data_IF_571637990600
#
_entry.id   IF_571637990600
#
_cell.length_a   1.000
_cell.length_b   1.000
_cell.length_c   1.000
_cell.angle_alpha   90.00
_cell.angle_beta   90.00
_cell.angle_gamma   90.00
#
_symmetry.space_group_name_H-M   'P 1'
#
loop_
_entity.id
_entity.type
_entity.pdbx_description
1 polymer ?
#
# COMPACT_ATOMS: atom_id res chain seq x y z
N UNK A 1 -2.15 2.78 69.43
CA UNK A 1 -1.31 1.42 68.58
C UNK A 1 -2.20 0.77 67.27
N UNK A 2 -2.02 0.97 65.79
CA UNK A 2 -2.60 0.83 64.62
C UNK A 2 -2.34 -0.51 64.67
N UNK A 3 -2.68 -1.85 64.40
CA UNK A 3 -2.44 -3.08 64.25
C UNK A 3 -2.84 -2.94 62.87
N UNK A 4 -1.62 -2.64 61.93
CA UNK A 4 -1.18 -3.33 60.25
C UNK A 4 -1.99 -4.62 60.52
N UNK A 5 -2.74 -5.41 60.04
CA UNK A 5 -3.34 -6.81 59.61
C UNK A 5 -2.32 -6.75 58.32
N UNK A 6 -1.04 -7.52 58.10
CA UNK A 6 -0.40 -7.80 57.03
C UNK A 6 -0.72 -9.28 56.71
N UNK A 7 -1.81 -9.31 55.91
CA UNK A 7 -1.77 -10.65 55.38
C UNK A 7 -0.71 -11.35 54.59
N UNK A 8 -0.37 -12.61 55.25
CA UNK A 8 0.63 -13.53 55.14
C UNK A 8 0.72 -13.92 53.25
N UNK A 9 2.03 -13.82 52.97
CA UNK A 9 2.05 -14.13 51.34
C UNK A 9 1.59 -15.56 51.05
N UNK A 10 1.47 -16.18 52.12
CA UNK A 10 0.14 -17.64 51.65
C UNK A 10 -0.89 -17.38 51.58
N UNK A 11 -1.58 -16.17 52.19
CA UNK A 11 -3.23 -16.08 51.87
C UNK A 11 -3.35 -15.54 50.33
N UNK A 12 -2.57 -14.68 50.28
CA UNK A 12 -2.19 -14.04 48.69
C UNK A 12 -1.74 -15.30 47.38
N UNK A 13 -0.98 -15.83 47.93
CA UNK A 13 -0.82 -17.74 47.35
C UNK A 13 -2.18 -18.12 47.16
N UNK A 14 -3.01 -18.05 47.71
CA UNK A 14 -4.32 -18.82 47.66
C UNK A 14 -5.31 -18.25 47.16
N UNK A 15 -5.70 -17.34 47.31
CA UNK A 15 -6.13 -16.11 46.21
C UNK A 15 -5.73 -15.80 44.73
N UNK A 16 -3.95 -16.21 44.26
CA UNK A 16 -3.86 -16.79 43.22
C UNK A 16 -4.35 -18.00 42.49
N UNK A 17 -4.13 -18.97 43.35
CA UNK A 17 -4.69 -20.31 42.89
C UNK A 17 -6.04 -20.59 42.98
N UNK A 18 -6.93 -19.97 43.52
CA UNK A 18 -8.27 -19.93 43.82
C UNK A 18 -9.03 -19.29 42.68
N UNK A 19 -8.24 -18.18 41.91
CA UNK A 19 -9.15 -18.12 40.55
C UNK A 19 -9.48 -18.81 40.13
N UNK A 20 -10.71 -19.19 40.01
CA UNK A 20 -11.57 -20.08 38.84
C UNK A 20 -11.27 -20.29 37.88
N UNK A 21 -10.56 -21.21 37.51
CA UNK A 21 -10.14 -22.02 36.40
C UNK A 21 -11.25 -22.23 35.68
N UNK A 22 -11.93 -21.76 34.58
CA UNK A 22 -13.06 -22.26 33.80
C UNK A 22 -12.92 -23.50 33.54
N UNK A 23 -14.40 -24.52 33.80
CA UNK A 23 -14.14 -25.89 33.71
C UNK A 23 -13.60 -26.12 32.40
N UNK A 24 -13.29 -27.60 31.94
CA UNK A 24 -12.90 -27.78 30.35
C UNK A 24 -14.26 -28.32 29.92
N UNK A 25 -15.27 -27.94 30.18
CA UNK A 25 -16.69 -28.03 29.64
C UNK A 25 -16.99 -27.24 29.33
N UNK A 26 -16.34 -25.48 29.36
CA UNK A 26 -16.57 -24.87 28.99
C UNK A 26 -15.96 -24.27 27.25
N UNK A 27 -15.32 -25.50 27.17
CA UNK A 27 -14.15 -25.18 25.77
C UNK A 27 -15.06 -25.15 24.68
N UNK A 28 -16.40 -26.50 24.65
CA UNK A 28 -16.76 -25.91 23.06
C UNK A 28 -17.55 -25.24 22.78
N UNK A 29 -18.25 -24.28 24.12
CA UNK A 29 -18.92 -23.22 24.23
C UNK A 29 -18.18 -21.70 23.77
N UNK A 30 -17.13 -21.96 24.17
CA UNK A 30 -15.85 -20.68 23.77
C UNK A 30 -16.05 -21.13 22.26
N UNK A 31 -14.97 -22.15 21.54
CA UNK A 31 -15.31 -22.53 20.58
C UNK A 31 -16.58 -21.88 19.21
N UNK A 32 -17.60 -22.53 19.81
CA UNK A 32 -18.70 -22.28 19.37
C UNK A 32 -19.21 -20.76 19.14
N UNK A 33 -18.95 -19.90 20.10
CA UNK A 33 -18.73 -18.51 20.35
C UNK A 33 -18.22 -17.64 19.28
N UNK A 34 -16.82 -18.18 19.14
CA UNK A 34 -15.86 -17.52 18.33
C UNK A 34 -15.67 -17.91 17.07
N UNK A 35 -16.36 -19.06 16.88
CA UNK A 35 -17.10 -19.81 15.60
C UNK A 35 -18.34 -19.55 15.00
N UNK A 36 -19.14 -18.88 16.00
CA UNK A 36 -20.40 -17.53 15.21
C UNK A 36 -19.72 -16.79 15.45
N UNK A 37 -19.41 -15.98 15.81
CA UNK A 37 -18.63 -14.60 15.68
C UNK A 37 -18.13 -14.36 14.26
N UNK A 38 -17.02 -15.42 13.85
CA UNK A 38 -16.37 -15.13 12.80
C UNK A 38 -17.04 -16.06 11.37
N UNK A 39 -18.40 -16.56 11.67
CA UNK A 39 -19.51 -16.91 10.96
C UNK A 39 -20.49 -15.29 10.57
N UNK A 40 -20.76 -14.45 11.82
CA UNK A 40 -21.77 -13.51 11.82
C UNK A 40 -20.73 -12.04 11.46
N UNK A 41 -19.54 -11.84 11.57
CA UNK A 41 -18.43 -11.08 11.23
C UNK A 41 -18.25 -11.15 9.96
N UNK A 42 -17.10 -12.25 9.75
CA UNK A 42 -16.28 -12.19 8.53
C UNK A 42 -17.18 -12.36 7.03
N UNK A 43 -17.94 -13.42 6.85
CA UNK A 43 -18.90 -13.63 6.00
C UNK A 43 -20.10 -12.52 5.62
N UNK A 44 -20.86 -11.90 6.24
CA UNK A 44 -21.09 -10.64 5.85
C UNK A 44 -20.30 -9.48 5.82
N UNK A 45 -18.85 -9.50 6.32
CA UNK A 45 -18.23 -8.42 5.81
C UNK A 45 -17.80 -8.73 4.66
N UNK A 46 -16.94 -9.73 4.01
CA UNK A 46 -16.51 -10.54 2.63
C UNK A 46 -17.64 -10.58 1.79
N UNK A 47 -19.28 -10.55 1.53
CA UNK A 47 -19.87 -10.34 1.37
C UNK A 47 -20.69 -9.38 0.85
N UNK A 48 -20.20 -7.70 1.67
CA UNK A 48 -20.65 -6.18 1.54
C UNK A 48 -19.54 -5.68 0.18
N UNK A 49 -18.17 -6.31 0.20
CA UNK A 49 -17.68 -6.05 -1.05
C UNK A 49 -18.10 -6.21 -2.57
N UNK A 50 -17.54 -5.01 -3.03
CA UNK A 50 -17.81 -5.23 -4.59
C UNK A 50 -17.59 -6.33 -5.26
N UNK A 51 -18.28 -6.84 -6.47
CA UNK A 51 -17.83 -7.77 -7.15
C UNK A 51 -16.38 -7.89 -7.48
N UNK A 52 -15.64 -8.75 -7.41
CA UNK A 52 -14.26 -8.39 -8.56
C UNK A 52 -14.46 -8.69 -9.60
N UNK A 53 -14.15 -7.36 -10.68
CA UNK A 53 -14.31 -7.56 -12.01
C UNK A 53 -12.91 -8.36 -12.60
N UNK A 54 -13.39 -9.42 -13.87
CA UNK A 54 -12.11 -10.15 -14.24
C UNK A 54 -11.94 -9.16 -15.65
N UNK A 55 -10.93 -9.44 -16.92
CA UNK A 55 -10.12 -9.11 -17.48
C UNK A 55 -11.60 -8.99 -18.85
N UNK A 56 -12.21 -10.24 -18.99
CA UNK A 56 -13.41 -10.76 -19.75
C UNK A 56 -14.54 -9.27 -19.74
N UNK A 57 -14.67 -8.64 -18.34
CA UNK A 57 -15.69 -7.68 -18.15
C UNK A 57 -15.63 -6.49 -18.89
N UNK A 58 -14.21 -6.70 -19.19
CA UNK A 58 -13.62 -4.71 -19.15
C UNK A 58 -14.53 -4.23 -20.35
N UNK A 59 -14.95 -5.24 -21.27
CA UNK A 59 -15.50 -4.46 -22.64
C UNK A 59 -16.65 -4.23 -22.46
N UNK A 60 -17.69 -4.77 -21.40
CA UNK A 60 -19.32 -4.67 -20.88
C UNK A 60 -19.22 -3.38 -19.32
N UNK A 61 -17.84 -3.32 -19.15
CA UNK A 61 -17.95 -2.24 -17.78
C UNK A 61 -16.96 -1.34 -17.84
N UNK A 62 -16.72 -0.36 -19.19
CA UNK A 62 -15.83 0.73 -19.48
C UNK A 62 -15.17 1.73 -18.29
N UNK A 63 -14.42 2.16 -17.92
CA UNK A 63 -14.02 2.87 -17.03
C UNK A 63 -14.34 2.25 -15.56
N UNK A 64 -14.17 0.96 -15.43
CA UNK A 64 -14.05 0.91 -13.84
C UNK A 64 -12.98 -0.21 -13.68
N UNK A 65 -12.75 -0.35 -12.39
CA UNK A 65 -11.19 -1.09 -12.03
C UNK A 65 -11.22 -2.50 -12.44
N UNK A 66 -10.35 -3.16 -12.37
CA UNK A 66 -10.27 -4.28 -13.48
C UNK A 66 -9.55 -5.21 -12.32
N UNK A 67 -10.08 -6.20 -10.97
CA UNK A 67 -9.28 -6.86 -10.15
C UNK A 67 -8.32 -7.67 -10.57
N UNK A 68 -8.83 -8.78 -11.53
CA UNK A 68 -7.97 -9.42 -12.32
C UNK A 68 -6.95 -8.92 -12.82
N UNK A 69 -6.74 -7.80 -13.20
CA UNK A 69 -5.29 -7.10 -13.88
C UNK A 69 -4.78 -7.12 -12.53
N UNK A 70 -4.67 -5.93 -11.84
CA UNK A 70 -4.20 -6.17 -10.40
C UNK A 70 -3.85 -6.99 -9.96
N UNK A 71 -4.55 -8.63 -9.36
CA UNK A 71 -3.94 -9.75 -8.99
C UNK A 71 -2.67 -10.10 -10.07
N UNK A 72 -3.26 -9.90 -11.10
CA UNK A 72 -1.74 -10.54 -12.04
C UNK A 72 -0.46 -9.65 -11.79
N UNK A 73 -0.86 -8.22 -11.74
CA UNK A 73 0.81 -7.46 -11.21
C UNK A 73 0.68 -7.80 -10.01
N UNK A 74 0.06 -7.98 -9.01
CA UNK A 74 0.89 -8.24 -7.72
C UNK A 74 1.60 -9.82 -7.29
N UNK A 75 1.30 -10.47 -8.56
CA UNK A 75 1.87 -11.88 -7.93
C UNK A 75 3.15 -11.88 -8.95
N UNK A 76 3.28 -10.67 -10.35
CA UNK A 76 4.21 -10.67 -10.67
C UNK A 76 5.19 -9.70 -9.92
N UNK A 77 4.71 -8.78 -8.88
CA UNK A 77 5.90 -8.35 -8.50
C UNK A 77 6.14 -8.53 -7.32
N UNK A 78 5.26 -9.79 -6.57
CA UNK A 78 5.67 -10.40 -5.28
C UNK A 78 6.87 -11.34 -5.89
N UNK A 79 6.66 -11.87 -7.07
CA UNK A 79 7.77 -12.95 -7.18
C UNK A 79 9.17 -12.78 -7.48
N UNK A 80 9.01 -11.32 -7.56
CA UNK A 80 11.07 -10.46 -7.84
C UNK A 80 11.38 -10.86 -5.76
N UNK A 81 10.47 -11.08 -4.97
CA UNK A 81 10.83 -11.36 -3.86
C UNK A 81 11.29 -9.74 -3.30
N UNK A 82 11.95 -9.81 -2.00
CA UNK A 82 12.15 -8.76 -0.72
C UNK A 82 12.78 -7.68 -2.14
N UNK A 83 12.37 -6.24 -2.03
CA UNK A 83 12.95 -5.38 -2.55
C UNK A 83 13.42 -4.19 -1.49
N UNK A 84 14.55 -5.00 -0.82
CA UNK A 84 15.25 -4.04 0.32
C UNK A 84 15.64 -3.09 -0.71
N UNK A 85 16.15 -2.17 0.01
CA UNK A 85 16.48 -0.37 -0.21
C UNK A 85 18.38 -0.85 -0.83
N UNK A 86 18.67 -0.53 -1.79
CA UNK A 86 19.86 -0.33 -2.47
C UNK A 86 20.01 -1.96 -2.92
N UNK A 87 19.14 -2.59 -2.76
CA UNK A 87 19.25 -4.39 -3.48
C UNK A 87 18.47 -4.25 -5.19
N UNK A 88 19.60 -5.00 -5.57
CA UNK A 88 19.02 -5.14 -7.57
C UNK A 88 17.94 -5.33 -7.24
N UNK A 89 16.95 -6.11 -6.58
CA UNK A 89 15.92 -6.41 -6.66
C UNK A 89 15.04 -5.07 -6.57
N UNK A 90 15.08 -3.61 -5.75
CA UNK A 90 14.47 -2.76 -5.76
C UNK A 90 14.90 -2.14 -6.87
N UNK A 91 16.49 -1.38 -6.65
CA UNK A 91 16.48 -0.59 -7.60
C UNK A 91 17.10 -0.69 -9.29
N UNK A 92 16.46 -1.36 -9.38
CA UNK A 92 16.76 -2.37 -10.79
C UNK A 92 15.11 -3.40 -11.46
N UNK A 93 14.79 -4.43 -10.80
CA UNK A 93 14.22 -5.33 -11.05
C UNK A 93 12.70 -4.44 -10.60
N UNK A 94 12.49 -4.19 -9.92
CA UNK A 94 11.15 -3.30 -9.36
C UNK A 94 10.93 -2.07 -10.12
N UNK A 95 11.76 -0.88 -10.16
CA UNK A 95 11.54 0.26 -11.19
C UNK A 95 11.33 -0.36 -12.59
N UNK A 96 12.54 -1.31 -12.93
CA UNK A 96 11.89 -1.88 -14.78
C UNK A 96 10.43 -2.24 -14.74
N UNK A 97 9.48 -3.31 -13.65
CA UNK A 97 8.56 -3.61 -13.79
C UNK A 97 7.76 -2.37 -13.97
N UNK A 98 8.20 -1.13 -12.86
CA UNK A 98 7.17 -0.38 -13.31
C UNK A 98 6.85 0.48 -14.60
N UNK A 99 8.48 0.74 -14.55
CA UNK A 99 8.08 1.31 -16.40
C UNK A 99 7.75 0.58 -17.26
N UNK A 100 7.67 -0.64 -17.32
CA UNK A 100 7.15 -1.64 -18.04
C UNK A 100 5.81 -1.58 -18.28
N UNK A 101 4.77 -1.71 -17.03
CA UNK A 101 3.95 -1.80 -16.94
C UNK A 101 3.22 -0.30 -17.14
N UNK A 102 4.08 0.84 -16.75
CA UNK A 102 3.39 2.30 -16.92
C UNK A 102 3.85 2.15 -18.45
N UNK A 103 4.37 2.09 -19.15
CA UNK A 103 4.85 1.89 -20.94
C UNK A 103 3.70 0.87 -21.35
N UNK A 104 3.30 0.55 -21.27
CA UNK A 104 2.12 -0.59 -21.31
C UNK A 104 0.62 0.81 -21.59
N UNK A 105 0.55 0.98 -19.94
CA UNK A 105 -0.55 2.00 -19.89
C UNK A 105 -0.69 3.30 -20.76
N UNK A 106 0.42 3.83 -21.18
CA UNK A 106 0.71 4.70 -22.02
C UNK A 106 0.50 4.65 -23.42
N UNK A 107 0.75 3.39 -23.76
CA UNK A 107 0.13 2.66 -25.35
C UNK A 107 -0.78 2.70 -25.66
N UNK A 108 -1.73 2.62 -24.35
CA UNK A 108 -2.83 2.29 -24.72
C UNK A 108 -3.93 3.31 -24.37
N UNK A 109 -3.30 4.45 -24.20
CA UNK A 109 -4.30 5.36 -23.39
C UNK A 109 -4.46 5.94 -24.65
N UNK A 110 -6.24 7.51 -24.02
CA UNK A 110 -6.67 8.34 -24.93
C UNK A 110 -5.50 9.47 -25.52
N UNK A 111 -4.92 9.80 -25.78
CA UNK A 111 -3.84 10.32 -26.26
C UNK A 111 -4.64 11.70 -26.74
N UNK A 112 -5.99 11.50 -27.05
CA UNK A 112 -6.68 12.98 -27.59
C UNK A 112 -7.29 13.55 -26.55
N UNK A 113 -7.49 12.96 -24.99
CA UNK A 113 -7.93 13.56 -23.74
C UNK A 113 -6.77 13.56 -22.71
N UNK A 114 -5.56 13.23 -23.12
CA UNK A 114 -4.39 12.63 -21.73
C UNK A 114 -3.10 13.11 -22.20
N UNK A 115 -2.30 13.73 -21.63
CA UNK A 115 -1.04 13.97 -21.63
C UNK A 115 -0.44 13.28 -20.64
N UNK A 116 0.24 12.29 -20.48
CA UNK A 116 1.10 11.35 -19.72
C UNK A 116 2.78 11.63 -20.05
N UNK A 117 2.79 12.12 -18.66
CA UNK A 117 4.77 12.36 -18.40
C UNK A 117 5.28 11.52 -17.85
N UNK A 118 6.27 10.32 -17.30
CA UNK A 118 6.72 9.70 -17.06
C UNK A 118 8.43 9.75 -16.13
N UNK A 119 8.51 10.07 -15.37
CA UNK A 119 10.32 9.79 -14.95
C UNK A 119 10.70 8.85 -13.80
N UNK A 120 11.93 8.56 -13.90
CA UNK A 120 12.44 8.05 -12.73
C UNK A 120 13.25 9.22 -11.79
N UNK A 121 13.06 9.56 -11.22
CA UNK A 121 13.02 10.43 -10.42
C UNK A 121 15.00 9.92 -9.02
N UNK A 122 15.75 10.61 -9.26
CA UNK A 122 17.11 10.11 -8.59
C UNK A 122 17.79 11.16 -7.30
N UNK A 123 17.47 11.08 -6.05
CA UNK A 123 17.42 12.07 -5.25
C UNK A 123 18.36 11.66 -3.96
N UNK A 124 18.82 12.46 -3.16
CA UNK A 124 19.65 12.52 -2.18
C UNK A 124 19.70 13.46 -1.27
N UNK A 125 19.46 13.40 -0.29
CA UNK A 125 19.17 14.26 1.08
C UNK A 125 19.17 14.09 2.65
N UNK A 126 18.84 14.87 3.26
CA UNK A 126 18.94 14.51 4.79
C UNK A 126 17.64 15.39 5.46
N UNK A 127 17.16 14.44 6.27
CA UNK A 127 16.55 14.97 7.78
C UNK A 127 16.39 14.61 9.02
N UNK A 128 15.62 15.46 9.55
CA UNK A 128 15.42 14.49 11.17
C UNK A 128 14.18 14.03 11.26
N UNK A 129 14.12 12.72 11.88
CA UNK A 129 12.83 12.27 12.27
C UNK A 129 12.82 11.75 13.29
N UNK A 130 12.16 11.52 14.48
CA UNK A 130 12.35 10.74 15.90
C UNK A 130 13.80 10.89 16.41
N UNK A 131 14.77 12.14 16.17
CA UNK A 131 15.75 12.06 16.82
C UNK A 131 16.73 11.63 16.44
N UNK A 132 16.47 11.27 15.26
CA UNK A 132 17.35 10.19 14.52
C UNK A 132 18.11 10.73 12.70
N UNK A 133 19.20 11.42 12.72
CA UNK A 133 19.53 11.67 11.30
C UNK A 133 19.20 10.90 10.22
N UNK A 134 18.77 11.10 9.42
CA UNK A 134 18.57 10.13 8.53
C UNK A 134 19.28 10.93 6.76
N UNK A 135 20.73 10.38 6.30
CA UNK A 135 21.18 10.62 5.43
C UNK A 135 20.91 9.71 4.49
N UNK A 136 20.53 9.79 2.99
CA UNK A 136 20.56 8.87 2.00
C UNK A 136 20.97 9.73 0.45
N UNK A 137 21.46 8.83 -0.31
CA UNK A 137 22.08 8.94 -1.21
C UNK A 137 21.63 8.11 -2.50
N UNK A 138 21.16 9.17 -4.07
CA UNK A 138 20.65 8.23 -5.08
C UNK A 138 19.27 7.18 -4.50
N UNK A 139 18.40 7.31 -4.12
CA UNK A 139 17.29 7.28 -3.70
C UNK A 139 16.65 7.10 -5.10
N UNK A 140 15.86 5.83 -6.06
CA UNK A 140 14.77 6.20 -6.89
C UNK A 140 13.17 6.64 -6.75
N UNK A 141 12.66 7.31 -7.12
CA UNK A 141 11.00 7.32 -7.56
C UNK A 141 10.89 7.08 -8.68
N UNK A 142 9.99 5.92 -9.17
CA UNK A 142 9.46 6.44 -10.12
C UNK A 142 7.73 6.84 -10.25
N UNK A 143 7.81 8.32 -10.72
CA UNK A 143 6.47 9.16 -10.82
C UNK A 143 5.97 9.45 -12.43
N UNK A 144 4.69 9.15 -12.08
CA UNK A 144 3.66 9.60 -13.94
C UNK A 144 2.93 10.83 -13.29
N UNK A 145 2.62 11.71 -13.86
CA UNK A 145 1.65 12.59 -14.54
C UNK A 145 0.82 12.37 -15.26
N UNK A 146 -0.17 12.07 -15.16
CA UNK A 146 -1.76 12.35 -16.17
C UNK A 146 -2.48 13.82 -15.64
N UNK A 147 -2.25 14.19 -16.86
CA UNK A 147 -2.61 15.67 -17.37
C UNK A 147 -3.72 15.75 -18.38
N UNK A 148 -5.16 16.08 -17.59
CA UNK A 148 -6.33 16.02 -18.97
C UNK A 148 -5.93 17.21 -20.03
N UNK A 149 -5.74 16.70 -21.26
CA UNK A 149 -6.11 18.49 -22.24
C UNK A 149 -6.89 19.11 -22.39
N UNK A 150 -6.15 20.28 -22.23
CA UNK A 150 -7.29 21.57 -21.96
C UNK A 150 -7.71 21.92 -20.70
N UNK A 151 -6.67 21.16 -19.74
CA UNK A 151 -7.18 21.63 -18.08
C UNK A 151 -5.94 23.23 -18.50
N UNK A 152 -7.15 24.03 -17.45
CA UNK A 152 -6.09 25.59 -16.65
C UNK A 152 -5.98 25.39 -15.54
N UNK A 153 -5.98 24.37 -14.62
CA UNK A 153 -5.30 23.72 -13.07
C UNK A 153 -4.32 24.03 -12.93
N UNK A 154 -3.89 24.43 -12.18
CA UNK A 154 -2.44 24.62 -11.30
C UNK A 154 -2.44 23.56 -10.31
N UNK A 155 -3.49 22.78 -9.79
CA UNK A 155 -3.68 22.48 -8.78
C UNK A 155 -3.16 20.60 -9.38
N UNK A 156 -2.74 19.58 -8.55
CA UNK A 156 -2.89 18.32 -9.33
C UNK A 156 -3.18 17.05 -7.57
N UNK A 157 -3.73 16.29 -8.26
CA UNK A 157 -3.85 15.27 -6.59
C UNK A 157 -2.74 14.63 -6.98
N UNK A 158 -1.80 14.20 -5.21
CA UNK A 158 -0.92 13.49 -5.15
C UNK A 158 -1.52 11.98 -4.72
N UNK A 159 -0.89 10.98 -5.31
CA UNK A 159 -1.57 10.01 -4.81
C UNK A 159 -0.06 8.97 -4.71
N UNK A 160 0.20 8.08 -4.04
CA UNK A 160 1.45 8.28 -3.51
C UNK A 160 1.51 6.77 -2.53
N UNK A 161 1.95 5.55 -2.92
CA UNK A 161 2.40 4.44 -2.18
C UNK A 161 4.37 4.24 -2.22
N UNK A 162 4.34 3.01 -1.84
CA UNK A 162 5.91 2.66 -1.60
C UNK A 162 6.13 1.47 -2.65
N UNK A 163 7.21 0.85 -3.03
CA UNK A 163 7.56 -0.45 -4.00
C UNK A 163 8.53 -1.02 -2.71
N UNK A 164 9.40 -0.48 -2.01
CA UNK A 164 10.50 -0.99 -1.40
C UNK A 164 9.52 -1.95 -0.02
N UNK A 165 10.54 -2.89 -0.20
CA UNK A 165 9.91 -4.01 1.00
C UNK A 165 11.55 -4.33 2.25
N UNK A 166 10.64 -4.79 3.50
CA UNK A 166 11.67 -4.99 4.56
C UNK A 166 12.37 -6.28 4.37
N UNK A 167 13.52 -6.96 4.65
CA UNK A 167 14.44 -7.83 4.66
C UNK A 167 12.95 -9.34 5.14
N UNK A 168 13.07 -10.37 4.43
CA UNK A 168 11.91 -11.43 4.67
C UNK A 168 10.79 -11.39 4.31
N UNK A 169 9.96 -9.87 3.48
CA UNK A 169 8.65 -10.01 3.36
C UNK A 169 9.23 -9.81 1.50
N UNK A 170 7.94 -10.55 0.96
CA UNK A 170 7.88 -10.36 -0.74
C UNK A 170 7.01 -8.91 -1.00
N UNK A 171 6.58 -7.86 0.30
CA UNK A 171 6.25 -6.87 0.04
C UNK A 171 4.79 -6.69 -0.35
N UNK A 172 3.78 -7.58 -0.57
CA UNK A 172 2.69 -7.85 -0.59
C UNK A 172 0.85 -6.99 -0.03
N UNK A 173 1.17 -7.30 1.07
CA UNK A 173 0.69 -6.34 1.64
C UNK A 173 1.44 -4.86 1.50
N UNK A 174 2.16 -4.93 2.66
CA UNK A 174 3.01 -3.69 2.48
C UNK A 174 4.11 -3.51 1.79
N UNK A 175 3.75 -2.51 0.43
CA UNK A 175 2.81 -2.04 -0.12
C UNK A 175 2.74 -2.31 -1.61
N UNK A 176 2.89 -3.39 -1.96
CA UNK A 176 2.86 -3.96 -3.23
C UNK A 176 1.42 -4.56 -3.93
N UNK A 177 0.34 -4.10 -2.52
CA UNK A 177 -1.53 -4.09 -2.99
C UNK A 177 -1.44 -2.93 -3.71
N UNK A 178 -0.92 -1.72 -3.08
CA UNK A 178 -0.90 -0.41 -3.06
C UNK A 178 -0.76 0.13 -4.52
N UNK A 179 0.47 -0.35 -5.03
CA UNK A 179 1.19 -0.22 -5.87
C UNK A 179 0.32 -0.72 -6.97
N UNK A 180 -0.05 -1.67 -7.28
CA UNK A 180 -0.98 -2.64 -8.49
C UNK A 180 -2.13 -1.94 -8.50
N UNK A 181 -2.60 -1.22 -7.23
CA UNK A 181 -4.32 -0.34 -7.43
C UNK A 181 -3.62 1.07 -8.31
N UNK A 182 -2.48 1.68 -7.72
CA UNK A 182 -2.50 2.88 -8.53
C UNK A 182 -2.02 2.77 -9.91
N UNK A 183 -1.45 1.73 -10.26
CA UNK A 183 -1.37 1.47 -11.52
C UNK A 183 -2.38 1.23 -12.53
N UNK A 184 -2.95 0.06 -11.51
CA UNK A 184 -5.00 -0.26 -12.52
C UNK A 184 -5.73 0.99 -12.50
N UNK A 185 -5.70 1.89 -11.59
CA UNK A 185 -6.47 3.27 -11.37
C UNK A 185 -6.07 3.87 -12.44
N UNK A 186 -4.50 4.12 -12.74
CA UNK A 186 -3.61 4.79 -13.73
C UNK A 186 -4.19 4.51 -15.11
N UNK A 187 -4.30 3.14 -15.39
CA UNK A 187 -4.86 2.60 -16.15
C UNK A 187 -6.29 3.05 -16.79
N UNK A 188 -6.94 2.58 -16.03
CA UNK A 188 -8.44 3.17 -16.29
C UNK A 188 -8.44 4.45 -16.60
N UNK A 189 -8.27 5.42 -16.00
CA UNK A 189 -8.64 6.67 -15.81
C UNK A 189 -7.46 7.24 -17.21
N UNK A 190 -6.76 6.43 -17.60
CA UNK A 190 -5.99 7.13 -18.78
C UNK A 190 -7.12 6.81 -20.48
N UNK A 191 -8.10 6.01 -20.09
CA UNK A 191 -9.08 5.25 -20.82
C UNK A 191 -10.11 6.10 -20.99
N UNK A 192 -10.69 6.92 -19.91
CA UNK A 192 -11.72 7.46 -19.16
C UNK A 192 -12.58 8.35 -19.91
N UNK A 193 -13.42 8.75 -20.75
CA UNK A 193 -13.61 9.29 -21.77
C UNK A 193 -14.44 10.90 -21.15
N UNK A 194 -14.73 11.23 -20.13
CA UNK A 194 -15.15 12.32 -19.26
C UNK A 194 -13.88 13.24 -19.04
N UNK A 195 -12.77 13.88 -19.13
CA UNK A 195 -11.79 14.32 -19.03
C UNK A 195 -11.89 14.96 -17.60
N UNK A 196 -10.62 14.70 -16.57
CA UNK A 196 -10.61 15.10 -15.11
C UNK A 196 -10.31 17.21 -15.46
N UNK A 197 -11.05 17.43 -14.42
CA UNK A 197 -10.69 19.09 -13.97
C UNK A 197 -9.02 19.15 -13.33
N UNK A 198 -8.32 17.87 -12.34
CA UNK A 198 -7.29 18.43 -11.74
C UNK A 198 -6.23 17.06 -12.90
N UNK A 199 -5.19 17.38 -12.73
CA UNK A 199 -4.02 16.60 -12.83
C UNK A 199 -3.55 15.27 -11.84
N UNK A 200 -3.67 14.17 -11.68
CA UNK A 200 -2.85 13.23 -11.19
C UNK A 200 -1.70 12.63 -11.40
N UNK A 201 -0.89 13.30 -10.25
CA UNK A 201 0.61 12.44 -10.04
C UNK A 201 0.76 11.56 -8.76
N UNK A 202 0.97 10.05 -9.64
CA UNK A 202 1.24 8.93 -9.32
C UNK A 202 2.68 8.62 -8.61
N UNK A 203 3.00 9.04 -7.39
CA UNK A 203 4.22 8.66 -6.77
C UNK A 203 4.46 7.14 -6.85
N UNK A 204 5.48 6.11 -6.89
CA UNK A 204 5.70 5.02 -6.62
C UNK A 204 7.22 5.03 -6.17
N UNK A 205 6.81 5.32 -4.44
CA UNK A 205 8.12 5.61 -3.78
C UNK A 205 9.47 4.65 -3.64
N UNK A 206 10.24 4.75 -3.70
CA UNK A 206 11.24 3.46 -3.34
C UNK A 206 11.90 3.13 -2.69
N UNK A 207 11.54 3.77 -0.87
CA UNK A 207 12.56 3.53 -0.24
C UNK A 207 11.76 4.59 1.39
N UNK A 208 10.48 3.77 1.26
CA UNK A 208 9.56 3.90 2.47
C UNK A 208 10.15 3.37 3.92
N UNK A 209 10.85 1.99 3.54
CA UNK A 209 11.19 0.97 4.96
C UNK A 209 12.28 1.78 5.22
N UNK A 210 12.93 2.66 4.73
CA UNK A 210 14.43 3.46 4.80
C UNK A 210 13.79 4.86 5.08
N UNK A 211 13.00 5.01 7.02
CA UNK A 211 11.87 5.73 6.77
C UNK A 211 11.55 6.91 6.25
N UNK A 212 10.75 6.97 5.25
CA UNK A 212 10.37 7.94 4.23
C UNK A 212 11.45 8.80 3.57
N UNK A 213 12.52 8.21 3.03
CA UNK A 213 13.24 9.18 1.88
C UNK A 213 13.04 8.77 0.55
N UNK A 214 12.24 8.05 0.06
CA UNK A 214 11.26 8.75 -1.38
C UNK A 214 11.13 9.59 -1.43
N UNK A 215 9.60 9.76 -0.17
CA UNK A 215 8.71 10.78 -0.22
C UNK A 215 9.16 12.17 0.21
N UNK A 216 9.94 12.05 1.06
CA UNK A 216 10.77 13.12 1.71
C UNK A 216 11.70 13.52 0.30
N UNK A 217 12.42 12.98 -0.97
CA UNK A 217 13.19 13.62 -1.80
C UNK A 217 11.92 14.23 -2.69
N UNK A 218 10.77 13.52 -2.66
CA UNK A 218 9.87 14.41 -4.19
C UNK A 218 9.50 15.37 -3.44
N UNK A 219 9.06 15.12 -2.14
CA UNK A 219 8.23 16.82 -1.64
C UNK A 219 9.27 17.82 -1.72
N UNK A 220 10.43 17.88 -0.99
CA UNK A 220 11.33 18.75 -1.31
C UNK A 220 12.32 18.90 -2.97
N UNK A 221 12.07 18.10 -4.04
CA UNK A 221 13.26 18.46 -4.70
C UNK A 221 12.36 18.00 -5.90
N UNK A 222 11.37 17.50 -6.17
CA UNK A 222 10.69 17.58 -7.12
C UNK A 222 9.65 18.91 -7.76
N UNK A 223 9.79 19.11 -9.09
CA UNK A 223 9.35 20.04 -10.05
C UNK A 223 7.79 19.89 -9.51
N UNK A 224 6.86 18.19 -9.90
CA UNK A 224 5.67 18.37 -9.03
C UNK A 224 5.45 18.19 -8.19
N UNK A 225 6.21 18.57 -6.91
CA UNK A 225 5.70 18.61 -5.85
C UNK A 225 5.72 20.08 -5.13
N UNK A 226 5.59 21.22 -5.94
CA UNK A 226 5.09 22.37 -5.88
C UNK A 226 3.91 23.22 -6.57
#
# INVERSE_FOLDING_TARGET
>A
MHELNMKSKYENMKIIYNRSKFGWYWAPLFIAFWFLLFYLTVIPSYHSYPEQLKIEDEATHPGRFIGESAESMLLRLTKIGPKVVGSAANEQTAVQFLLTEISKIVRDARTDLYDIEHEVQVTSGNYVIWKMVNVYQSIQNVVVKLTPRGTNSTSSLLINSHYDSVPGSSGAGDSGTMIVIMLETLRVISKYETPLQHSIVFLFNGAEENPLQGSHGFITQHKWAR
#
